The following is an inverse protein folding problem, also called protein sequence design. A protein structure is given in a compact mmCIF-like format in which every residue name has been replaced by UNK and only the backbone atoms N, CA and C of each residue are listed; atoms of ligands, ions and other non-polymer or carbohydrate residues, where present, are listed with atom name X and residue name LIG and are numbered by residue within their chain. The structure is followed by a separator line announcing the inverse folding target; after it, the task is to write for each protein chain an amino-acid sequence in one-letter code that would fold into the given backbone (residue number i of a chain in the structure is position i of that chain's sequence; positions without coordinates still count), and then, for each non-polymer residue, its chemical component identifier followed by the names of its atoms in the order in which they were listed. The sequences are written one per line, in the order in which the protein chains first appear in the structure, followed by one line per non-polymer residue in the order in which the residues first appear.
data_IF_602405314943
#
_entry.id   IF_602405314943
#
_cell.length_a   1.000
_cell.length_b   1.000
_cell.length_c   1.000
_cell.angle_alpha   90.00
_cell.angle_beta   90.00
_cell.angle_gamma   90.00
#
_symmetry.space_group_name_H-M   'P 1'
#
loop_
_entity.id
_entity.type
_entity.pdbx_description
1 polymer ?
#
# COMPACT_ATOMS: atom_id res chain seq x y z
N UNK A 1 -4.86 46.17 -35.56
CA UNK A 1 -4.28 44.69 -36.39
C UNK A 1 -3.05 44.44 -35.05
N UNK A 2 -2.02 45.18 -34.72
CA UNK A 2 -1.25 44.88 -33.77
C UNK A 2 -1.49 43.53 -32.74
N UNK A 3 -2.28 44.20 -31.82
CA UNK A 3 -2.72 43.23 -30.72
C UNK A 3 -3.25 41.62 -30.89
N UNK A 4 -3.24 41.60 -32.23
CA UNK A 4 -3.60 40.03 -32.70
C UNK A 4 -2.72 39.70 -33.09
N UNK A 5 -1.57 40.07 -33.18
CA UNK A 5 -0.59 38.40 -34.16
C UNK A 5 0.85 38.80 -32.95
N UNK A 6 0.48 39.34 -31.22
CA UNK A 6 1.07 39.05 -30.27
C UNK A 6 0.56 37.97 -29.48
N UNK A 7 -1.02 37.70 -29.34
CA UNK A 7 -1.39 36.67 -28.93
C UNK A 7 -1.50 35.62 -29.60
N UNK A 8 -1.19 35.51 -30.98
CA UNK A 8 -0.79 34.31 -31.34
C UNK A 8 0.65 33.57 -31.56
N UNK A 9 1.28 34.33 -31.40
CA UNK A 9 2.57 34.27 -30.56
C UNK A 9 2.85 33.51 -29.97
N UNK A 10 2.19 34.28 -28.77
CA UNK A 10 2.49 34.01 -27.40
C UNK A 10 1.51 32.56 -27.20
N UNK A 11 0.65 32.38 -27.78
CA UNK A 11 0.19 30.94 -27.64
C UNK A 11 0.84 29.91 -28.04
N UNK A 12 1.72 30.12 -29.72
CA UNK A 12 2.65 29.46 -30.17
C UNK A 12 3.46 28.71 -29.25
N UNK A 13 4.43 29.94 -28.65
CA UNK A 13 5.72 29.47 -27.87
C UNK A 13 5.30 28.78 -26.79
N UNK A 14 4.44 29.25 -25.76
CA UNK A 14 3.31 28.50 -24.83
C UNK A 14 3.70 27.37 -25.34
N UNK A 15 2.93 26.85 -26.09
CA UNK A 15 2.26 25.68 -26.39
C UNK A 15 3.50 24.42 -26.69
N UNK A 16 4.82 25.32 -27.56
CA UNK A 16 5.95 24.45 -27.78
C UNK A 16 6.45 24.30 -26.85
N UNK A 17 6.62 25.24 -25.58
CA UNK A 17 7.47 25.19 -24.25
C UNK A 17 6.76 23.83 -23.21
N UNK A 18 5.21 23.75 -23.17
CA UNK A 18 4.44 23.11 -23.05
C UNK A 18 4.58 21.56 -23.49
N UNK A 19 4.84 21.32 -24.47
CA UNK A 19 4.98 20.12 -25.99
C UNK A 19 6.60 19.48 -25.50
N UNK A 20 7.33 20.50 -25.29
CA UNK A 20 9.27 20.23 -25.35
C UNK A 20 9.18 19.21 -24.00
N UNK A 21 8.48 20.36 -22.29
CA UNK A 21 8.41 19.64 -21.36
C UNK A 21 7.36 18.52 -21.42
N UNK A 22 6.75 18.08 -22.02
CA UNK A 22 5.84 16.70 -22.01
C UNK A 22 6.58 15.82 -22.80
N UNK A 23 7.24 16.06 -23.90
CA UNK A 23 8.47 15.21 -25.02
C UNK A 23 9.67 14.48 -23.66
N UNK A 24 10.28 16.23 -22.92
CA UNK A 24 11.25 15.54 -22.44
C UNK A 24 10.87 14.61 -20.84
N UNK A 25 9.43 14.83 -20.55
CA UNK A 25 9.33 13.90 -19.40
C UNK A 25 8.72 12.11 -20.24
N UNK A 26 8.60 12.40 -21.12
CA UNK A 26 7.97 10.88 -21.76
C UNK A 26 9.40 10.23 -21.79
N UNK A 27 10.76 10.86 -22.49
CA UNK A 27 11.95 10.35 -22.95
C UNK A 27 12.25 9.70 -21.97
N UNK A 28 12.25 10.51 -20.46
CA UNK A 28 12.98 10.04 -19.26
C UNK A 28 12.19 9.18 -18.94
N UNK A 29 10.76 9.16 -18.84
CA UNK A 29 10.13 7.95 -18.62
C UNK A 29 10.21 6.69 -19.17
N UNK A 30 10.52 7.13 -20.69
CA UNK A 30 10.92 5.87 -21.44
C UNK A 30 12.39 5.22 -20.88
N UNK A 31 13.26 5.92 -20.92
CA UNK A 31 14.50 5.92 -20.29
C UNK A 31 14.63 4.62 -18.69
N UNK A 32 14.33 5.10 -18.01
CA UNK A 32 13.68 4.52 -16.73
C UNK A 32 13.35 3.38 -16.74
N UNK A 33 11.83 3.52 -17.39
CA UNK A 33 11.28 2.02 -17.69
C UNK A 33 12.22 1.10 -18.52
N UNK A 34 13.41 1.84 -19.41
CA UNK A 34 14.19 0.59 -20.24
C UNK A 34 15.34 -0.04 -19.64
N UNK A 35 15.92 1.03 -18.22
CA UNK A 35 16.96 0.20 -17.51
C UNK A 35 16.64 -0.88 -16.63
N UNK A 36 15.65 -0.80 -15.82
CA UNK A 36 14.84 -2.05 -15.01
C UNK A 36 14.43 -3.11 -15.46
N UNK A 37 14.82 -4.13 -15.08
CA UNK A 37 14.62 -5.51 -15.14
C UNK A 37 13.38 -5.81 -14.93
N UNK A 38 12.11 -5.88 -15.24
CA UNK A 38 10.85 -5.59 -14.18
C UNK A 38 10.62 -7.39 -14.36
N UNK A 39 11.00 -8.36 -14.66
CA UNK A 39 11.08 -9.91 -15.13
C UNK A 39 12.17 -10.78 -13.60
N UNK A 40 12.98 -9.78 -13.42
CA UNK A 40 13.86 -10.37 -12.12
C UNK A 40 13.10 -9.92 -10.70
N UNK A 41 12.32 -11.33 -10.51
CA UNK A 41 11.75 -11.29 -9.35
C UNK A 41 12.62 -11.80 -8.63
N UNK A 42 12.80 -11.43 -7.43
CA UNK A 42 13.41 -11.37 -6.01
C UNK A 42 12.73 -11.01 -4.62
N UNK A 43 11.50 -10.52 -5.07
CA UNK A 43 10.56 -10.15 -3.64
C UNK A 43 9.16 -10.81 -3.42
N UNK A 44 9.07 -11.63 -2.72
CA UNK A 44 9.71 -11.43 -0.94
C UNK A 44 10.69 -12.54 -1.36
N UNK A 45 11.85 -12.37 -0.04
CA UNK A 45 13.02 -13.73 -0.43
C UNK A 45 12.24 -15.23 -0.90
N UNK A 46 11.75 -15.80 -0.19
CA UNK A 46 10.83 -17.15 -0.49
C UNK A 46 10.40 -17.71 -1.86
N UNK A 47 9.06 -16.49 -1.98
CA UNK A 47 8.28 -16.07 -3.07
C UNK A 47 8.33 -16.01 -4.08
N UNK A 48 8.87 -15.09 -4.30
CA UNK A 48 9.68 -14.08 -5.46
C UNK A 48 9.07 -14.27 -6.66
N UNK A 49 7.38 -13.31 -6.22
CA UNK A 49 6.84 -12.62 -7.03
C UNK A 49 6.72 -11.84 -7.72
N UNK A 50 7.67 -10.56 -6.95
CA UNK A 50 7.69 -9.15 -7.97
C UNK A 50 9.07 -8.80 -8.04
N UNK A 51 9.57 -7.82 -8.43
CA UNK A 51 10.61 -7.06 -8.49
C UNK A 51 10.43 -6.03 -7.54
N UNK A 52 11.67 -5.75 -6.59
CA UNK A 52 12.14 -5.02 -5.62
C UNK A 52 13.91 -4.78 -5.47
N UNK A 53 14.43 -3.50 -5.83
CA UNK A 53 15.47 -2.84 -5.48
C UNK A 53 15.06 -1.21 -5.24
N UNK A 54 15.70 -0.88 -4.28
CA UNK A 54 16.04 0.19 -4.48
C UNK A 54 16.78 1.23 -5.01
N UNK A 55 17.39 0.69 -5.77
CA UNK A 55 18.48 1.04 -6.59
C UNK A 55 17.94 2.03 -7.90
N UNK A 56 16.76 1.12 -8.15
CA UNK A 56 15.75 1.36 -8.95
C UNK A 56 15.28 2.80 -9.31
N UNK A 57 15.03 3.46 -7.89
CA UNK A 57 14.70 4.99 -7.66
C UNK A 57 15.69 5.78 -7.76
N UNK A 58 15.36 6.65 -8.24
CA UNK A 58 16.82 7.85 -8.74
C UNK A 58 16.71 8.85 -7.35
N UNK A 59 15.29 9.12 -6.90
CA UNK A 59 15.53 9.92 -6.08
C UNK A 59 15.36 10.08 -4.58
N UNK A 60 16.03 10.50 -3.96
CA UNK A 60 16.39 9.87 -2.48
C UNK A 60 15.34 10.09 -1.87
N UNK A 61 14.64 11.63 -1.82
CA UNK A 61 13.25 11.29 -0.82
C UNK A 61 11.91 10.37 -1.57
N UNK A 62 12.28 9.84 -2.79
CA UNK A 62 11.37 8.35 -3.07
C UNK A 62 11.98 7.23 -2.70
N UNK A 63 13.19 7.13 -2.98
CA UNK A 63 13.69 5.61 -1.85
C UNK A 63 13.44 5.73 -0.42
N UNK A 64 12.99 6.77 0.34
CA UNK A 64 12.78 6.72 1.89
C UNK A 64 11.49 6.52 1.79
N UNK A 65 10.51 7.28 0.59
CA UNK A 65 8.90 6.51 0.31
C UNK A 65 8.75 4.98 0.85
N UNK A 66 10.09 4.56 -0.40
CA UNK A 66 9.76 3.25 -0.62
C UNK A 66 10.20 2.03 0.39
N UNK A 67 10.92 2.79 0.99
CA UNK A 67 11.38 2.02 2.31
C UNK A 67 10.45 2.12 3.43
N UNK A 68 9.65 3.49 3.78
CA UNK A 68 8.56 3.30 4.53
C UNK A 68 7.20 2.50 3.86
N UNK A 69 7.03 2.78 3.10
CA UNK A 69 6.25 1.75 2.27
C UNK A 69 6.03 0.34 2.30
N UNK A 70 7.35 0.16 2.13
CA UNK A 70 8.23 -1.82 2.57
C UNK A 70 7.22 -1.67 3.87
N UNK A 71 7.85 -0.71 4.68
CA UNK A 71 8.31 -1.10 6.29
C UNK A 71 6.74 -1.02 7.06
N UNK A 72 5.50 -0.47 6.12
CA UNK A 72 4.49 -0.06 6.51
C UNK A 72 3.25 -1.18 5.96
N UNK A 73 3.69 -1.86 5.02
CA UNK A 73 3.31 -2.77 4.52
C UNK A 73 3.80 -4.46 5.34
N UNK A 74 5.19 -4.71 5.61
CA UNK A 74 5.16 -5.79 6.28
C UNK A 74 4.54 -5.42 8.05
N UNK A 75 4.46 -4.26 9.03
CA UNK A 75 3.69 -4.35 9.77
C UNK A 75 2.13 -4.78 9.91
N UNK A 76 1.29 -3.98 8.68
CA UNK A 76 0.51 -4.89 8.34
C UNK A 76 0.28 -6.08 8.32
N UNK A 77 1.16 -7.12 7.31
CA UNK A 77 1.44 -8.16 7.68
C UNK A 77 1.43 -8.91 9.16
N UNK A 78 2.33 -8.67 9.79
CA UNK A 78 2.45 -8.57 11.67
C UNK A 78 1.35 -8.26 11.66
N UNK A 79 0.31 -7.43 11.93
CA UNK A 79 -0.44 -7.47 12.51
C UNK A 79 -1.73 -8.68 12.47
N UNK A 80 -1.78 -8.87 11.02
CA UNK A 80 -2.77 -9.71 11.05
C UNK A 80 -1.88 -10.81 11.03
N UNK A 81 -0.77 -11.38 10.82
CA UNK A 81 -0.32 -12.95 11.84
C UNK A 81 -0.63 -13.02 12.98
N UNK A 82 0.06 -11.48 14.08
CA UNK A 82 -0.47 -11.32 15.45
C UNK A 82 -2.00 -11.87 15.42
N UNK A 83 -3.02 -11.46 14.78
CA UNK A 83 -4.73 -11.35 14.82
C UNK A 83 -5.12 -12.88 14.66
N UNK A 84 -4.27 -13.23 13.87
CA UNK A 84 -4.50 -14.65 13.52
C UNK A 84 -4.02 -15.61 14.63
N UNK A 85 -2.65 -15.59 14.84
CA UNK A 85 -2.58 -16.07 15.95
C UNK A 85 -3.39 -16.09 17.17
N UNK A 86 -3.42 -15.03 17.71
CA UNK A 86 -4.19 -14.90 18.92
C UNK A 86 -5.61 -15.60 18.79
N UNK A 87 -6.79 -15.65 17.47
CA UNK A 87 -7.93 -15.97 17.12
C UNK A 87 -7.44 -17.34 17.29
N UNK A 88 -6.32 -18.23 16.99
CA UNK A 88 -5.72 -20.02 17.15
C UNK A 88 -5.68 -20.04 18.73
N UNK A 89 -5.18 -19.32 19.37
CA UNK A 89 -4.57 -19.24 21.07
C UNK A 89 -5.93 -19.38 21.39
N UNK A 90 -7.15 -18.79 21.14
CA UNK A 90 -8.34 -18.13 21.49
C UNK A 90 -9.41 -20.02 21.54
N UNK A 91 -8.84 -20.24 20.06
CA UNK A 91 -9.85 -21.69 19.66
C UNK A 91 -9.46 -22.49 20.50
N UNK A 92 -8.02 -23.03 20.78
CA UNK A 92 -7.99 -23.81 21.40
C UNK A 92 -7.84 -23.97 23.31
N UNK A 93 -8.03 -22.53 23.69
CA UNK A 93 -8.36 -22.09 25.25
C UNK A 93 -10.11 -22.85 25.61
N UNK A 94 -10.52 -23.22 24.32
CA UNK A 94 -12.13 -23.63 24.83
C UNK A 94 -12.51 -22.63 24.71
N UNK A 95 -12.39 -21.16 24.60
CA UNK A 95 -13.09 -20.38 24.65
C UNK A 95 -14.37 -20.41 23.47
N UNK A 96 -15.68 -19.92 23.58
CA UNK A 96 -16.49 -20.42 23.18
C UNK A 96 -17.00 -19.70 21.38
N UNK A 97 -15.59 -19.85 20.63
CA UNK A 97 -15.17 -18.85 19.60
C UNK A 97 -15.77 -20.26 18.57
N UNK A 98 -16.63 -19.85 18.04
CA UNK A 98 -16.98 -20.56 16.53
C UNK A 98 -15.68 -20.65 15.76
N UNK A 99 -15.19 -22.07 15.37
CA UNK A 99 -14.03 -22.20 14.39
C UNK A 99 -14.18 -20.89 12.94
N UNK A 100 -15.35 -20.88 12.82
CA UNK A 100 -15.99 -19.75 11.44
C UNK A 100 -14.66 -18.59 12.02
N UNK A 101 -14.27 -17.98 12.93
CA UNK A 101 -13.36 -17.15 13.29
C UNK A 101 -12.05 -17.31 13.03
N UNK A 102 -11.33 -18.26 12.95
CA UNK A 102 -10.08 -18.78 12.52
C UNK A 102 -9.83 -18.71 11.71
N UNK A 103 -10.99 -19.44 10.28
CA UNK A 103 -11.02 -19.28 9.34
C UNK A 103 -11.05 -18.08 8.44
N UNK A 104 -11.73 -17.32 8.84
CA UNK A 104 -12.09 -15.57 8.53
C UNK A 104 -10.40 -14.61 9.01
N UNK A 105 -9.81 -15.07 9.89
CA UNK A 105 -8.52 -14.56 10.31
C UNK A 105 -7.24 -15.10 9.41
N UNK A 106 -7.47 -16.61 9.10
CA UNK A 106 -6.68 -16.69 7.89
C UNK A 106 -6.72 -16.42 6.19
N UNK A 107 -8.49 -16.22 6.01
CA UNK A 107 -8.58 -15.53 4.77
C UNK A 107 -7.85 -13.91 4.90
N UNK A 108 -8.18 -13.17 5.89
CA UNK A 108 -8.07 -12.09 6.08
C UNK A 108 -6.70 -11.74 5.73
N UNK A 109 -5.60 -12.93 6.35
CA UNK A 109 -4.56 -12.47 6.61
C UNK A 109 -3.85 -12.85 4.81
N UNK A 110 -4.58 -13.99 4.49
CA UNK A 110 -3.97 -14.25 2.82
C UNK A 110 -4.56 -12.96 2.42
N UNK A 111 -5.61 -12.77 2.20
CA UNK A 111 -6.15 -11.44 0.74
C UNK A 111 -5.50 -9.89 1.40
N UNK A 112 -5.35 -9.73 2.84
CA UNK A 112 -4.27 -8.41 2.93
C UNK A 112 -2.99 -8.56 2.51
N UNK A 113 -2.58 -9.72 2.79
CA UNK A 113 -1.17 -9.63 2.20
C UNK A 113 -0.91 -9.90 0.66
N UNK A 114 -1.97 -10.43 0.39
CA UNK A 114 -1.79 -10.21 -1.59
C UNK A 114 -1.89 -8.38 -1.68
N UNK A 115 -3.08 -8.47 -1.73
CA UNK A 115 -3.93 -7.05 -1.63
C UNK A 115 -2.42 -5.86 -1.33
N UNK A 116 -1.90 -5.63 -0.32
CA UNK A 116 -1.24 -4.92 0.45
C UNK A 116 0.14 -5.15 -0.35
N UNK A 117 0.68 -6.39 -0.16
CA UNK A 117 1.77 -6.33 -1.79
C UNK A 117 1.81 -5.73 -3.32
N UNK A 118 0.40 -5.76 -3.40
CA UNK A 118 0.02 -5.61 -4.76
C UNK A 118 0.01 -3.96 -4.61
N UNK A 119 -0.82 -3.31 -3.90
CA UNK A 119 -0.59 -1.83 -3.87
C UNK A 119 0.78 -1.53 -3.66
N UNK A 120 1.88 -2.25 -2.62
CA UNK A 120 2.99 -1.45 -2.23
C UNK A 120 4.11 -1.57 -3.98
N UNK A 121 3.57 -2.79 -4.33
CA UNK A 121 4.65 -2.70 -5.75
C UNK A 121 4.09 -1.66 -6.78
N UNK A 122 2.64 -1.29 -6.74
CA UNK A 122 2.52 -0.60 -7.76
C UNK A 122 3.13 0.77 -7.40
N UNK A 123 3.38 1.09 -6.17
CA UNK A 123 3.50 2.80 -5.71
C UNK A 123 4.96 2.41 -6.24
N UNK A 124 5.78 1.61 -5.43
CA UNK A 124 7.35 1.53 -6.05
C UNK A 124 7.75 1.23 -7.67
N UNK A 125 6.67 0.62 -8.32
CA UNK A 125 6.81 0.88 -9.83
C UNK A 125 6.75 2.34 -10.28
N UNK A 126 5.66 3.15 -9.87
CA UNK A 126 5.05 4.18 -10.18
C UNK A 126 6.04 5.11 -9.42
N UNK A 127 6.71 5.45 -8.42
CA UNK A 127 8.04 5.42 -8.52
C UNK A 127 9.58 5.81 -8.98
N UNK A 128 9.51 4.00 -9.31
CA UNK A 128 11.19 4.10 -9.70
C UNK A 128 10.81 4.54 -11.21
N UNK A 129 9.42 4.32 -12.22
CA UNK A 129 9.27 4.73 -13.56
C UNK A 129 8.54 6.34 -13.59
N UNK A 130 8.28 6.69 -12.76
CA UNK A 130 8.08 8.23 -12.71
C UNK A 130 6.63 8.49 -13.11
N UNK A 131 5.77 7.46 -12.69
CA UNK A 131 4.57 7.59 -12.90
C UNK A 131 3.60 7.82 -12.33
N UNK A 132 2.83 9.03 -12.36
CA UNK A 132 2.18 9.66 -11.39
C UNK A 132 0.76 8.67 -11.02
N UNK A 133 0.12 8.38 -11.91
CA UNK A 133 -0.90 7.35 -11.95
C UNK A 133 -0.78 6.20 -11.16
N UNK A 134 0.13 5.61 -11.17
CA UNK A 134 0.55 4.43 -10.38
C UNK A 134 1.07 5.01 -8.60
N UNK A 135 1.84 5.96 -8.61
CA UNK A 135 1.55 6.35 -7.64
C UNK A 135 0.60 7.27 -6.60
N UNK A 136 -0.34 7.87 -7.57
CA UNK A 136 -1.84 8.11 -7.13
C UNK A 136 -2.72 6.82 -7.10
N UNK A 137 -2.30 5.52 -7.27
CA UNK A 137 -3.48 4.70 -6.88
C UNK A 137 -2.89 3.98 -5.80
N UNK A 138 -1.71 3.99 -5.34
CA UNK A 138 -0.82 3.86 -4.19
C UNK A 138 -1.62 4.53 -3.06
N UNK A 139 -1.32 5.71 -3.11
CA UNK A 139 -1.66 6.85 -2.20
C UNK A 139 -3.31 6.80 -1.79
N UNK A 140 -4.07 6.54 -3.12
CA UNK A 140 -5.47 6.20 -2.34
C UNK A 140 -5.81 4.68 -2.02
N UNK A 141 -5.44 3.61 -2.24
CA UNK A 141 -5.20 2.36 -1.72
C UNK A 141 -4.40 2.70 -0.10
N UNK A 142 -3.81 3.69 0.06
CA UNK A 142 -3.29 3.48 1.87
C UNK A 142 -3.79 4.49 2.62
N UNK A 143 -4.66 5.37 1.79
CA UNK A 143 -5.76 6.03 2.36
C UNK A 143 -7.18 5.04 3.55
N UNK A 144 -7.39 4.25 2.31
CA UNK A 144 -8.01 2.82 2.16
C UNK A 144 -7.91 1.85 3.73
N UNK A 145 -6.54 1.90 3.33
CA UNK A 145 -6.20 0.99 4.36
C UNK A 145 -5.78 1.43 6.04
N UNK A 146 -5.95 2.72 6.10
CA UNK A 146 -5.84 3.49 7.20
C UNK A 146 -7.55 3.95 7.51
N UNK A 147 -7.87 4.16 7.26
CA UNK A 147 -9.43 4.17 7.26
C UNK A 147 -9.79 2.68 7.75
N UNK A 148 -10.10 1.44 7.17
CA UNK A 148 -9.72 0.58 7.42
C UNK A 148 -9.22 0.14 8.89
N UNK A 149 -8.15 0.17 8.62
CA UNK A 149 -7.29 -0.22 10.32
C UNK A 149 -7.88 0.61 11.30
N UNK A 150 -7.82 1.97 10.91
CA UNK A 150 -8.53 2.78 12.02
C UNK A 150 -10.32 2.04 12.78
N UNK A 151 -11.15 1.86 11.75
CA UNK A 151 -12.44 0.93 12.12
C UNK A 151 -11.81 0.22 12.65
N UNK A 152 -11.18 -0.47 12.39
CA UNK A 152 -10.87 -2.17 12.84
C UNK A 152 -10.35 -2.18 14.15
N UNK A 153 -9.76 -0.95 14.60
CA UNK A 153 -8.84 -0.99 15.94
C UNK A 153 -10.44 -0.30 16.83
N UNK A 154 -11.02 0.17 16.48
CA UNK A 154 -12.27 0.37 17.57
C UNK A 154 -13.26 -0.49 17.42
N UNK A 155 -13.86 -1.11 16.87
CA UNK A 155 -15.10 -2.14 16.34
C UNK A 155 -14.89 -3.59 16.70
N UNK A 156 -15.43 -4.40 17.71
CA UNK A 156 -15.18 -5.24 17.49
C UNK A 156 -15.98 -6.23 16.24
N UNK A 157 -15.11 -6.82 15.19
CA UNK A 157 -15.47 -7.87 14.58
C UNK A 157 -15.52 -9.26 15.43
N UNK A 158 -16.31 -10.43 13.80
CA UNK A 158 -15.98 -11.37 14.36
C UNK A 158 -14.27 -12.17 14.50
N UNK A 159 -13.35 -10.79 13.80
CA UNK A 159 -12.04 -11.54 13.41
C UNK A 159 -10.86 -10.18 14.00
N UNK A 160 -11.38 -9.40 14.54
CA UNK A 160 -10.89 -8.22 15.43
C UNK A 160 -10.89 -7.93 16.38
N UNK A 161 -9.91 -8.02 17.11
CA UNK A 161 -9.79 -8.07 18.45
C UNK A 161 -9.43 -6.45 19.02
N UNK A 162 -10.67 -5.32 18.39
CA UNK A 162 -10.45 -3.59 18.44
C UNK A 162 -11.03 -3.44 20.42
N UNK A 163 -10.44 -2.50 20.38
CA UNK A 163 -10.51 -1.50 21.67
C UNK A 163 -12.08 -2.30 22.82
N UNK A 164 -13.54 -2.51 22.10
CA UNK A 164 -14.39 -2.64 22.01
C UNK A 164 -14.58 -4.20 22.93
N UNK A 165 -13.08 -5.44 22.41
CA UNK A 165 -13.48 -6.55 22.87
C UNK A 165 -12.30 -6.57 24.13
N UNK A 166 -11.44 -5.45 24.14
CA UNK A 166 -10.61 -5.65 25.83
C UNK A 166 -12.05 -5.30 26.41
N UNK A 167 -12.06 -4.18 26.50
CA UNK A 167 -13.47 -3.15 27.28
C UNK A 167 -14.60 -4.58 28.11
N UNK A 168 -15.45 -5.18 27.01
CA UNK A 168 -16.26 -6.61 27.17
C UNK A 168 -15.43 -7.39 28.06
N UNK A 169 -14.32 -7.98 27.81
CA UNK A 169 -13.00 -8.74 28.38
C UNK A 169 -13.07 -8.53 29.88
N UNK A 170 -12.95 -6.83 30.16
CA UNK A 170 -12.81 -6.30 31.41
C UNK A 170 -14.12 -6.22 32.05
N UNK A 171 -14.90 -5.69 31.20
CA UNK A 171 -16.41 -5.76 32.14
C UNK A 171 -17.20 -7.36 32.88
N UNK A 172 -16.66 -8.87 31.85
CA UNK A 172 -17.00 -10.04 32.00
C UNK A 172 -16.49 -10.01 33.53
N UNK A 173 -14.74 -9.84 33.85
CA UNK A 173 -14.34 -10.38 35.09
C UNK A 173 -14.94 -9.55 36.33
N UNK A 174 -15.27 -8.59 36.32
CA UNK A 174 -15.89 -7.73 37.33
C UNK A 174 -16.85 -8.12 37.49
N UNK A 175 -18.35 -8.74 36.80
CA UNK A 175 -19.09 -9.77 36.87
C UNK A 175 -18.82 -10.78 37.61
N UNK A 176 -17.47 -11.55 37.56
CA UNK A 176 -17.46 -13.46 37.88
C UNK A 176 -16.87 -12.83 39.28
N UNK A 177 -16.61 -11.64 39.94
CA UNK A 177 -15.99 -11.39 41.60
C UNK A 177 -17.01 -10.69 42.46
#
# INVERSE_FOLDING_TARGET
MAAMVGGAALKTVMSTAVNSQIRGFKERRAEAKSQVDWEDYNYPPYLRVLHYNLDDVEDANAKFAVRIANINYLMACSTFCVNCFGTFVLACGGLKMKGVHLIYAIFNLIIYSIVGMYAFYKGYKGLATKNGRLTDYYLGLQVLFIIFFFVASIVSGANYYGWTNVKRASDSDKLSG
#
